data_IF_759500012822
#
_entry.id   IF_759500012822
#
_cell.length_a   1.000
_cell.length_b   1.000
_cell.length_c   1.000
_cell.angle_alpha   90.00
_cell.angle_beta   90.00
_cell.angle_gamma   90.00
#
_symmetry.space_group_name_H-M   'P 1'
#
loop_
_entity.id
_entity.type
_entity.pdbx_description
1 polymer ?
#
# COMPACT_ATOMS: atom_id res chain seq x y z
N UNK A 1 7.70 -22.09 44.13
CA UNK A 1 7.78 -21.52 42.91
C UNK A 1 8.75 -21.71 42.25
N UNK A 2 8.57 -22.80 41.08
CA UNK A 2 9.39 -23.48 40.17
C UNK A 2 10.12 -22.96 39.21
N UNK A 3 11.14 -21.84 39.22
CA UNK A 3 12.13 -21.06 38.36
C UNK A 3 12.21 -22.45 37.35
N UNK A 4 11.79 -22.20 36.23
CA UNK A 4 12.32 -23.16 34.94
C UNK A 4 13.19 -22.20 34.44
N UNK A 5 14.02 -23.09 34.20
CA UNK A 5 15.56 -22.54 33.99
C UNK A 5 15.32 -22.33 32.25
N UNK A 6 15.04 -21.10 31.73
CA UNK A 6 14.78 -20.89 30.56
C UNK A 6 16.15 -21.06 29.63
N UNK A 7 15.89 -22.17 28.80
CA UNK A 7 17.45 -22.64 28.26
C UNK A 7 17.63 -21.77 26.79
N UNK A 8 18.98 -21.45 26.62
CA UNK A 8 19.32 -20.51 25.85
C UNK A 8 18.59 -20.96 24.00
N UNK A 9 18.18 -22.28 23.59
CA UNK A 9 17.17 -22.31 22.58
C UNK A 9 16.18 -21.82 22.37
N UNK A 10 15.45 -21.51 23.32
CA UNK A 10 14.48 -20.88 23.86
C UNK A 10 14.17 -19.78 23.30
N UNK A 11 14.91 -18.58 24.10
CA UNK A 11 15.28 -17.42 23.68
C UNK A 11 15.16 -17.30 22.02
N UNK A 12 16.32 -18.03 21.75
CA UNK A 12 16.56 -17.92 20.27
C UNK A 12 15.58 -18.35 19.23
N UNK A 13 14.78 -19.02 19.57
CA UNK A 13 13.64 -19.47 18.61
C UNK A 13 12.67 -18.29 18.76
N UNK A 14 11.83 -17.94 19.84
CA UNK A 14 11.73 -16.64 20.04
C UNK A 14 11.96 -15.38 19.45
N UNK A 15 12.98 -15.19 19.47
CA UNK A 15 13.74 -13.82 18.50
C UNK A 15 13.26 -13.88 17.20
N UNK A 16 13.82 -15.01 16.73
CA UNK A 16 13.42 -15.78 15.38
C UNK A 16 12.27 -15.35 14.69
N UNK A 17 10.91 -15.90 15.39
CA UNK A 17 9.71 -15.74 15.12
C UNK A 17 9.03 -14.58 14.90
N UNK A 18 9.55 -13.21 15.78
CA UNK A 18 9.21 -11.79 15.97
C UNK A 18 10.31 -10.88 14.96
N UNK A 19 10.98 -11.28 14.31
CA UNK A 19 11.99 -10.79 13.37
C UNK A 19 11.09 -10.62 12.10
N UNK A 20 10.37 -12.54 12.15
CA UNK A 20 9.53 -12.57 10.44
C UNK A 20 8.29 -12.02 10.58
N UNK A 21 7.60 -11.85 11.67
CA UNK A 21 6.26 -10.84 11.79
C UNK A 21 6.64 -9.76 11.34
N UNK A 22 7.45 -8.61 11.69
CA UNK A 22 7.70 -7.54 11.05
C UNK A 22 8.89 -7.13 10.15
N UNK A 23 8.91 -8.53 8.95
CA UNK A 23 10.18 -8.34 8.04
C UNK A 23 8.83 -7.91 6.81
N UNK A 24 7.79 -7.84 6.31
CA UNK A 24 7.28 -7.42 5.88
C UNK A 24 6.23 -6.50 5.19
N UNK A 25 6.31 -5.35 6.34
CA UNK A 25 5.06 -4.51 6.31
C UNK A 25 5.46 -3.29 6.02
N UNK A 26 6.59 -3.00 5.48
CA UNK A 26 7.20 -1.78 4.84
C UNK A 26 7.07 -1.87 3.73
N UNK A 27 6.37 -1.83 2.60
CA UNK A 27 6.58 -0.78 0.63
C UNK A 27 6.44 0.27 1.27
N UNK A 28 8.52 1.36 1.16
CA UNK A 28 8.05 2.41 1.04
C UNK A 28 6.88 3.08 -0.08
N UNK A 29 6.32 3.61 0.26
CA UNK A 29 5.45 4.76 -1.09
C UNK A 29 6.84 4.95 -1.74
N UNK A 30 6.45 5.30 -2.72
CA UNK A 30 7.88 5.84 -3.57
C UNK A 30 7.77 7.60 -3.54
N UNK A 31 8.37 7.84 -2.66
CA UNK A 31 8.66 9.07 -2.55
C UNK A 31 8.66 9.85 -2.99
N UNK A 32 9.54 9.63 -4.17
CA UNK A 32 9.88 10.55 -5.89
C UNK A 32 8.29 10.51 -6.48
N UNK A 33 8.09 11.81 -6.72
CA UNK A 33 7.01 12.03 -8.02
C UNK A 33 7.22 11.43 -9.14
N UNK A 34 6.27 10.66 -9.94
CA UNK A 34 6.33 10.02 -10.97
C UNK A 34 6.78 10.37 -11.93
N UNK A 35 7.69 10.59 -12.83
CA UNK A 35 8.94 11.18 -13.60
C UNK A 35 8.32 10.09 -14.96
N UNK A 36 8.02 11.27 -16.03
CA UNK A 36 7.89 10.25 -17.26
C UNK A 36 6.28 11.35 -17.57
N UNK A 37 5.82 11.01 -19.19
CA UNK A 37 4.93 11.35 -19.78
C UNK A 37 3.67 10.52 -19.01
N UNK A 38 2.26 11.34 -18.70
CA UNK A 38 1.60 10.86 -18.10
C UNK A 38 0.31 9.42 -19.37
N UNK A 39 0.19 8.51 -18.85
CA UNK A 39 -0.08 7.21 -19.41
C UNK A 39 -1.82 7.57 -20.27
N UNK A 40 -1.86 7.04 -21.18
CA UNK A 40 -2.81 7.17 -21.88
C UNK A 40 -4.32 7.21 -21.59
N UNK A 41 -4.23 6.00 -20.96
CA UNK A 41 -5.24 5.38 -19.72
C UNK A 41 -5.61 6.57 -18.53
N UNK A 42 -4.91 7.78 -18.11
CA UNK A 42 -4.98 8.68 -17.68
C UNK A 42 -5.32 10.23 -18.14
N UNK A 43 -5.16 9.93 -19.38
CA UNK A 43 -5.43 11.50 -20.10
C UNK A 43 -6.30 11.69 -20.66
N UNK A 44 -7.57 11.59 -19.52
CA UNK A 44 -8.67 11.94 -20.17
C UNK A 44 -9.72 13.01 -19.00
N UNK A 45 -10.46 13.24 -18.66
CA UNK A 45 -11.43 14.23 -18.10
C UNK A 45 -12.81 13.41 -18.11
N UNK A 46 -12.94 13.34 -16.23
CA UNK A 46 -14.47 12.93 -16.27
C UNK A 46 -15.27 13.97 -15.29
N UNK A 47 -16.61 13.68 -15.60
CA UNK A 47 -17.26 14.74 -14.87
C UNK A 47 -17.50 14.28 -12.96
N UNK A 48 -17.17 14.89 -12.14
CA UNK A 48 -17.54 14.05 -10.56
C UNK A 48 -19.25 14.06 -10.36
N UNK A 49 -19.40 13.70 -9.51
CA UNK A 49 -20.88 13.42 -9.21
C UNK A 49 -21.17 14.80 -8.55
N UNK A 50 -20.73 16.13 -8.23
CA UNK A 50 -20.86 17.35 -7.95
C UNK A 50 -20.95 17.66 -9.03
N UNK A 51 -20.98 17.72 -10.13
CA UNK A 51 -20.81 18.39 -11.49
C UNK A 51 -19.51 18.91 -12.17
N UNK A 52 -18.51 18.91 -10.96
CA UNK A 52 -17.42 19.39 -11.75
C UNK A 52 -16.44 18.19 -12.76
N UNK A 53 -15.10 19.04 -13.13
CA UNK A 53 -14.27 18.33 -14.02
C UNK A 53 -13.01 18.08 -13.56
N UNK A 54 -12.51 17.03 -13.54
CA UNK A 54 -11.61 16.25 -12.92
C UNK A 54 -10.72 15.55 -13.98
N UNK A 55 -9.53 15.95 -13.97
CA UNK A 55 -8.58 15.86 -14.87
C UNK A 55 -7.92 14.14 -14.22
N UNK A 56 -8.24 12.82 -15.04
CA UNK A 56 -7.34 11.74 -14.13
C UNK A 56 -5.22 11.46 -14.24
N UNK A 57 -5.06 12.18 -14.71
CA UNK A 57 -3.18 12.81 -14.98
C UNK A 57 -3.34 13.36 -13.41
N UNK A 58 -3.88 13.45 -12.32
CA UNK A 58 -3.51 13.87 -10.80
C UNK A 58 -2.99 12.68 -10.05
N UNK A 59 -3.54 11.61 -10.80
CA UNK A 59 -3.11 9.92 -10.30
C UNK A 59 -1.81 9.13 -10.73
N UNK A 60 -1.27 9.89 -11.89
CA UNK A 60 0.03 9.52 -12.20
C UNK A 60 0.91 8.90 -10.77
N UNK A 61 1.35 7.63 -11.20
CA UNK A 61 2.32 7.43 -10.14
C UNK A 61 1.45 6.34 -8.97
N UNK A 62 0.22 6.57 -8.90
CA UNK A 62 -0.44 6.10 -8.08
C UNK A 62 -1.58 5.09 -8.60
N UNK A 63 -1.83 3.25 -7.66
CA UNK A 63 -2.51 2.73 -8.17
C UNK A 63 -3.84 2.98 -8.38
N UNK A 64 -4.58 3.19 -8.54
CA UNK A 64 -6.02 3.80 -9.70
C UNK A 64 -7.12 2.24 -9.62
N UNK A 65 -8.56 2.29 -8.88
CA UNK A 65 -9.38 1.04 -9.30
C UNK A 65 -10.43 1.60 -9.78
N UNK A 66 -10.80 1.69 -10.81
CA UNK A 66 -11.92 2.12 -11.69
C UNK A 66 -13.12 0.86 -11.36
N UNK A 67 -14.17 1.53 -10.87
CA UNK A 67 -15.23 0.75 -10.42
C UNK A 67 -16.72 1.42 -11.43
N UNK A 68 -17.61 0.61 -12.13
CA UNK A 68 -18.79 1.31 -12.80
C UNK A 68 -19.66 0.73 -11.77
N UNK A 69 -20.38 1.86 -11.62
CA UNK A 69 -21.66 1.34 -10.24
C UNK A 69 -22.75 2.32 -11.32
N UNK A 70 -24.32 0.99 -10.68
CA UNK A 70 -24.95 1.28 -11.12
C UNK A 70 -26.44 1.86 -10.13
N UNK A 71 -27.40 2.29 -9.54
CA UNK A 71 -28.64 2.14 -8.69
C UNK A 71 -29.49 1.52 -8.98
N UNK A 72 -30.53 0.80 -8.45
CA UNK A 72 -31.42 0.46 -8.80
C UNK A 72 -33.06 1.67 -8.76
#
# INVERSE_FOLDING_TARGET
>A
MRRTRMNAATIATLGVALLVSFGCQDQPLPKTPPTGPVPESLNFQVTSIDGEPVNLARYFGKVVVVVNIASR
#
